data_IF_531065579458
#
_entry.id   IF_531065579458
#
_cell.length_a   1.000
_cell.length_b   1.000
_cell.length_c   1.000
_cell.angle_alpha   90.00
_cell.angle_beta   90.00
_cell.angle_gamma   90.00
#
_symmetry.space_group_name_H-M   'P 1'
#
loop_
_entity.id
_entity.type
_entity.pdbx_description
1 polymer ?
#
# COMPACT_ATOMS: atom_id res chain seq x y z
N UNK A 1 1.45 65.43 28.40
CA UNK A 1 1.97 63.98 28.53
C UNK A 1 1.09 62.95 27.87
N UNK A 2 1.48 62.92 26.73
CA UNK A 2 0.89 62.09 25.80
C UNK A 2 1.49 60.41 26.19
N UNK A 3 1.05 59.48 26.75
CA UNK A 3 1.74 58.49 26.63
C UNK A 3 1.44 57.27 25.42
N UNK A 4 2.73 57.06 24.48
CA UNK A 4 2.28 56.40 23.58
C UNK A 4 2.80 55.10 23.72
N UNK A 5 1.20 54.65 23.56
CA UNK A 5 1.38 52.79 24.38
C UNK A 5 2.02 51.97 23.49
N UNK A 6 3.02 50.91 23.70
CA UNK A 6 4.07 50.37 22.57
C UNK A 6 2.72 49.54 21.74
N UNK A 7 3.01 49.68 20.17
CA UNK A 7 1.87 49.20 19.50
C UNK A 7 2.86 47.44 19.72
N UNK A 8 2.20 46.24 19.90
CA UNK A 8 2.34 45.31 20.13
C UNK A 8 2.36 44.55 19.04
N UNK A 9 3.84 44.04 18.42
CA UNK A 9 4.56 43.59 17.09
C UNK A 9 3.24 42.41 16.77
N UNK A 10 2.87 41.34 17.81
CA UNK A 10 2.74 39.85 17.71
C UNK A 10 0.89 40.61 17.39
N UNK A 11 0.21 41.07 17.90
CA UNK A 11 -1.39 41.78 17.63
C UNK A 11 -1.51 42.13 16.23
N UNK A 12 -0.60 43.12 15.87
CA UNK A 12 -0.31 43.51 14.38
C UNK A 12 -0.08 42.51 13.44
N UNK A 13 0.92 41.83 13.62
CA UNK A 13 1.29 40.32 12.79
C UNK A 13 -0.11 39.36 12.95
N UNK A 14 -1.09 39.17 13.56
CA UNK A 14 -1.97 38.37 14.12
C UNK A 14 -3.37 39.15 12.59
N UNK A 15 -3.38 40.51 13.28
CA UNK A 15 -4.20 41.49 12.33
C UNK A 15 -3.91 41.07 11.31
N UNK A 16 -3.21 41.55 10.24
CA UNK A 16 -2.03 41.26 9.02
C UNK A 16 -2.45 39.82 8.51
N UNK A 17 -2.66 39.17 9.74
CA UNK A 17 -2.44 37.33 8.57
C UNK A 17 -4.09 37.51 8.73
N UNK A 18 -4.84 37.61 10.00
CA UNK A 18 -6.40 37.36 9.21
C UNK A 18 -6.66 38.95 8.32
N UNK A 19 -6.04 39.42 8.26
CA UNK A 19 -6.63 40.34 6.79
C UNK A 19 -6.24 39.82 5.46
N UNK A 20 -4.96 39.15 5.44
CA UNK A 20 -4.61 38.44 4.12
C UNK A 20 -5.53 37.27 4.00
N UNK A 21 -5.85 36.51 5.19
CA UNK A 21 -6.92 35.56 5.17
C UNK A 21 -8.05 35.62 4.63
N UNK A 22 -8.75 36.85 5.00
CA UNK A 22 -9.83 37.32 4.61
C UNK A 22 -9.89 37.55 3.32
N UNK A 23 -8.38 38.62 3.13
CA UNK A 23 -8.73 39.03 1.59
C UNK A 23 -8.60 37.99 0.56
N UNK A 24 -7.95 36.41 0.95
CA UNK A 24 -8.05 35.54 0.14
C UNK A 24 -9.03 34.59 0.14
N UNK A 25 -10.13 34.96 1.10
CA UNK A 25 -11.24 33.67 0.94
C UNK A 25 -12.36 34.55 0.37
N UNK A 26 -12.30 36.04 0.19
CA UNK A 26 -13.51 37.02 -0.87
C UNK A 26 -12.60 37.13 -2.16
N UNK A 27 -11.57 36.92 -2.31
CA UNK A 27 -11.04 36.95 -3.78
C UNK A 27 -11.24 35.64 -3.97
N UNK A 28 -11.30 34.51 -3.65
CA UNK A 28 -11.40 33.03 -3.83
C UNK A 28 -13.11 33.01 -4.34
N UNK A 29 -14.00 33.89 -3.25
CA UNK A 29 -15.50 33.75 -3.39
C UNK A 29 -15.92 34.77 -4.55
N UNK A 30 -15.20 35.82 -4.98
CA UNK A 30 -15.38 36.54 -6.51
C UNK A 30 -15.06 36.10 -7.69
N UNK A 31 -13.84 35.34 -7.45
CA UNK A 31 -13.37 34.26 -8.71
C UNK A 31 -14.93 33.73 -8.52
N UNK A 32 -15.56 33.43 -10.19
CA UNK A 32 -16.09 32.02 -10.36
C UNK A 32 -15.85 30.89 -10.26
N UNK A 33 -15.00 31.10 -9.04
CA UNK A 33 -14.47 29.43 -9.14
C UNK A 33 -14.92 28.69 -9.55
N UNK A 34 -15.12 27.56 -10.35
CA UNK A 34 -15.80 26.86 -10.93
C UNK A 34 -15.63 25.99 -9.86
N UNK A 35 -16.73 25.57 -9.03
CA UNK A 35 -16.91 24.33 -7.88
C UNK A 35 -16.54 23.16 -8.51
N UNK A 36 -16.67 22.59 -9.85
CA UNK A 36 -15.96 21.42 -10.36
C UNK A 36 -14.45 21.50 -10.85
N UNK A 37 -13.74 22.33 -10.56
CA UNK A 37 -12.64 22.76 -10.91
C UNK A 37 -11.91 22.51 -9.61
N UNK A 38 -12.45 23.35 -8.39
CA UNK A 38 -11.81 22.86 -7.10
C UNK A 38 -11.95 21.48 -6.87
N UNK A 39 -13.17 20.65 -7.06
CA UNK A 39 -13.34 19.27 -6.59
C UNK A 39 -12.16 18.76 -7.09
N UNK A 40 -12.14 18.74 -8.76
CA UNK A 40 -11.25 18.46 -9.62
C UNK A 40 -9.77 18.07 -9.20
N UNK A 41 -9.46 19.32 -8.65
CA UNK A 41 -8.00 19.92 -7.96
C UNK A 41 -7.73 18.82 -6.33
N UNK A 42 -9.02 19.08 -5.89
CA UNK A 42 -9.19 18.39 -4.77
C UNK A 42 -9.21 16.54 -4.56
N UNK A 43 -9.91 16.24 -5.45
CA UNK A 43 -10.21 15.06 -6.45
C UNK A 43 -8.67 14.18 -6.52
N UNK A 44 -7.87 15.16 -7.20
CA UNK A 44 -6.57 14.56 -7.27
C UNK A 44 -5.84 14.50 -6.84
N UNK A 45 -5.39 15.38 -5.89
CA UNK A 45 -4.73 15.45 -4.69
C UNK A 45 -4.88 14.18 -3.64
N UNK A 46 -6.46 14.00 -3.44
CA UNK A 46 -7.04 12.48 -2.62
C UNK A 46 -6.70 11.40 -3.67
N UNK A 47 -6.82 11.19 -4.89
CA UNK A 47 -6.13 10.00 -5.80
C UNK A 47 -4.70 9.21 -5.34
N UNK A 48 -3.91 10.65 -5.65
CA UNK A 48 -2.45 10.70 -5.89
C UNK A 48 -2.26 9.99 -3.99
N UNK A 49 -2.45 10.74 -3.03
CA UNK A 49 -2.43 10.06 -1.26
C UNK A 49 -2.88 8.57 -1.72
N UNK A 50 -3.93 8.40 -2.27
CA UNK A 50 -4.74 7.39 -2.06
C UNK A 50 -3.48 6.43 -2.83
N UNK A 51 -3.26 6.56 -3.62
CA UNK A 51 -2.13 5.97 -4.49
C UNK A 51 -0.80 5.13 -3.76
N UNK A 52 -0.67 6.42 -3.15
CA UNK A 52 0.28 6.29 -1.90
C UNK A 52 0.76 5.37 -0.82
N UNK A 53 -1.24 4.96 -0.54
CA UNK A 53 -1.30 4.37 0.38
C UNK A 53 -2.04 2.91 0.44
N UNK A 54 -1.89 3.09 -0.98
CA UNK A 54 -2.19 1.20 -1.62
C UNK A 54 -1.14 0.61 -1.11
N UNK A 55 -1.28 -0.54 -0.32
CA UNK A 55 -0.15 -1.38 0.29
C UNK A 55 0.68 -2.11 -1.28
N UNK A 56 2.14 -1.74 -0.74
CA UNK A 56 2.82 -2.63 -1.87
C UNK A 56 2.45 -3.35 -2.15
N UNK A 57 1.43 -3.93 -2.28
CA UNK A 57 1.15 -5.83 -3.03
C UNK A 57 2.29 -6.79 -3.45
N UNK A 58 3.23 -6.24 -3.30
CA UNK A 58 4.77 -7.05 -3.31
C UNK A 58 5.92 -7.80 -1.83
N UNK A 59 5.57 -8.33 -1.72
CA UNK A 59 6.09 -9.20 -0.43
C UNK A 59 7.60 -8.60 -1.06
N UNK A 60 8.69 -8.14 0.06
CA UNK A 60 9.69 -7.62 -0.67
C UNK A 60 11.00 -9.04 0.11
N UNK A 61 10.77 -9.83 0.87
CA UNK A 61 11.31 -10.98 1.48
C UNK A 61 10.42 -12.29 1.73
N UNK A 62 10.10 -13.00 1.07
CA UNK A 62 9.37 -14.39 0.15
C UNK A 62 9.52 -15.07 1.79
N UNK A 63 10.67 -15.73 1.22
CA UNK A 63 11.47 -16.35 2.33
C UNK A 63 11.24 -15.97 4.17
N UNK A 64 11.12 -14.80 4.44
CA UNK A 64 10.92 -14.20 6.12
C UNK A 64 9.24 -14.50 5.96
N UNK A 65 8.52 -13.93 4.84
CA UNK A 65 6.84 -13.99 5.01
C UNK A 65 6.29 -15.16 5.17
N UNK A 66 7.13 -15.99 4.56
CA UNK A 66 6.16 -17.41 4.84
C UNK A 66 6.79 -18.06 5.95
N UNK A 67 6.58 -18.76 6.53
CA UNK A 67 6.78 -19.96 7.34
C UNK A 67 6.03 -20.76 7.81
N UNK A 68 6.37 -22.17 8.09
CA UNK A 68 6.22 -23.75 8.16
C UNK A 68 6.32 -23.68 10.22
N UNK A 69 5.06 -23.93 10.53
CA UNK A 69 4.99 -24.19 11.96
C UNK A 69 4.08 -25.39 12.02
N UNK A 70 4.10 -26.15 12.60
CA UNK A 70 3.06 -27.33 13.39
C UNK A 70 2.47 -27.90 12.03
N UNK A 71 2.90 -27.93 10.82
CA UNK A 71 2.52 -28.82 9.46
C UNK A 71 1.82 -27.99 9.27
N UNK A 72 2.10 -26.50 9.10
CA UNK A 72 0.81 -25.69 8.47
C UNK A 72 1.76 -25.07 7.80
N UNK A 73 1.79 -24.15 6.69
CA UNK A 73 2.52 -23.10 5.78
C UNK A 73 1.48 -22.47 6.34
N UNK A 74 1.92 -20.96 6.26
CA UNK A 74 1.65 -19.58 6.92
C UNK A 74 1.97 -18.39 6.02
N UNK A 75 1.19 -17.74 5.58
CA UNK A 75 1.61 -16.44 5.29
C UNK A 75 0.35 -15.26 4.75
N UNK A 76 1.04 -14.22 5.39
CA UNK A 76 -0.27 -12.94 5.70
C UNK A 76 -1.67 -13.39 6.53
N UNK A 77 -2.66 -13.54 6.40
CA UNK A 77 -3.81 -13.98 7.04
C UNK A 77 -4.15 -15.25 6.87
N UNK A 78 -3.05 -16.51 5.93
CA UNK A 78 -3.30 -17.66 5.36
C UNK A 78 -2.80 -18.75 6.07
N UNK A 79 -3.49 -19.70 6.60
CA UNK A 79 -2.86 -20.86 6.83
C UNK A 79 -3.22 -21.90 6.28
N UNK A 80 -2.57 -23.28 5.69
CA UNK A 80 -3.02 -24.13 5.41
C UNK A 80 -2.04 -25.15 5.52
N UNK A 81 -2.52 -26.42 5.99
CA UNK A 81 -2.04 -27.52 6.41
C UNK A 81 -1.17 -28.18 5.37
N UNK A 82 0.52 -28.71 5.77
CA UNK A 82 1.10 -28.77 4.31
C UNK A 82 0.55 -30.55 3.70
N UNK A 83 0.15 -30.94 4.50
CA UNK A 83 -1.04 -32.44 3.78
C UNK A 83 -1.52 -32.11 2.15
N UNK A 84 -2.13 -31.12 2.92
CA UNK A 84 -3.30 -30.47 1.59
C UNK A 84 -1.88 -29.72 0.11
N UNK A 85 -0.95 -30.01 0.64
CA UNK A 85 0.04 -28.77 -0.40
C UNK A 85 0.71 -29.64 -1.14
N UNK A 86 -0.64 -30.32 -2.77
CA UNK A 86 0.23 -31.16 -3.00
C UNK A 86 1.26 -30.11 -4.31
N UNK A 87 0.86 -29.31 -4.76
CA UNK A 87 1.56 -28.33 -5.79
C UNK A 87 1.75 -27.09 -5.56
N UNK A 88 2.27 -26.54 -6.52
CA UNK A 88 2.72 -24.86 -5.88
C UNK A 88 2.77 -24.20 -7.48
N UNK A 89 2.30 -23.43 -7.63
CA UNK A 89 2.23 -22.02 -8.63
C UNK A 89 3.52 -21.16 -8.35
N UNK A 90 4.48 -21.13 -9.18
CA UNK A 90 5.58 -20.47 -9.38
C UNK A 90 5.54 -19.84 -10.55
N UNK A 91 5.08 -18.75 -10.53
CA UNK A 91 5.54 -17.92 -12.35
C UNK A 91 6.10 -16.82 -11.70
N UNK A 92 7.28 -16.46 -12.98
CA UNK A 92 8.67 -15.52 -12.63
C UNK A 92 8.32 -14.88 -14.10
N UNK A 93 8.13 -13.81 -14.24
CA UNK A 93 7.88 -12.49 -14.82
C UNK A 93 9.53 -11.60 -14.72
N UNK A 94 9.78 -10.44 -15.64
CA UNK A 94 10.56 -9.55 -15.88
C UNK A 94 11.41 -9.10 -14.48
N UNK A 95 10.14 -8.72 -13.56
CA UNK A 95 10.02 -8.03 -12.23
C UNK A 95 9.72 -8.61 -11.52
N UNK A 96 8.59 -9.34 -11.88
CA UNK A 96 8.01 -9.57 -10.38
C UNK A 96 7.79 -11.67 -10.60
N UNK A 97 7.85 -12.34 -9.18
CA UNK A 97 7.30 -13.50 -9.40
C UNK A 97 6.03 -13.58 -8.81
N UNK A 98 4.82 -14.87 -9.07
CA UNK A 98 4.25 -15.05 -8.61
C UNK A 98 3.70 -16.30 -7.72
N UNK A 99 3.59 -16.24 -6.40
CA UNK A 99 3.46 -17.26 -5.97
C UNK A 99 1.94 -17.34 -5.50
N UNK A 100 1.33 -18.82 -5.46
CA UNK A 100 0.07 -19.09 -5.50
C UNK A 100 0.33 -20.71 -5.13
N UNK A 101 -0.71 -21.26 -3.80
CA UNK A 101 -1.02 -22.46 -3.41
C UNK A 101 -2.14 -23.04 -4.41
N UNK A 102 -1.82 -23.45 -5.09
CA UNK A 102 -3.48 -24.68 -5.60
C UNK A 102 -3.92 -24.86 -4.86
N UNK A 103 -4.78 -24.67 -4.34
CA UNK A 103 -5.69 -25.22 -3.33
C UNK A 103 -6.80 -26.32 -4.18
N UNK A 104 -7.44 -27.01 -3.96
CA UNK A 104 -7.85 -28.35 -4.11
C UNK A 104 -9.27 -27.91 -4.74
N UNK A 105 -9.19 -27.84 -5.69
CA UNK A 105 -10.48 -26.88 -6.32
C UNK A 105 -12.08 -27.17 -6.16
N UNK A 106 -12.55 -27.81 -4.95
CA UNK A 106 -13.65 -28.16 -4.65
C UNK A 106 -14.58 -27.16 -4.36
N UNK A 107 -13.55 -25.83 -3.81
CA UNK A 107 -14.47 -24.71 -3.78
C UNK A 107 -14.02 -23.87 -4.73
N UNK A 108 -14.89 -23.24 -5.13
CA UNK A 108 -14.35 -21.77 -6.24
C UNK A 108 -14.06 -20.62 -5.37
N UNK A 109 -12.62 -20.11 -5.89
CA UNK A 109 -12.14 -18.88 -5.63
C UNK A 109 -11.00 -18.16 -5.72
N UNK A 110 -10.06 -17.08 -5.62
CA UNK A 110 -8.99 -16.92 -5.54
C UNK A 110 -8.28 -17.80 -5.26
N UNK A 111 -7.16 -18.57 -5.24
CA UNK A 111 -6.00 -19.39 -4.74
C UNK A 111 -5.50 -18.45 -3.75
N UNK A 112 -4.98 -18.73 -2.70
CA UNK A 112 -3.88 -18.15 -1.84
C UNK A 112 -2.31 -17.53 -2.64
N UNK A 113 -2.61 -16.53 -2.27
CA UNK A 113 -0.83 -16.35 -3.31
C UNK A 113 -0.54 -14.99 -2.98
N UNK A 114 0.40 -14.35 -3.24
CA UNK A 114 1.30 -13.24 -3.26
C UNK A 114 2.31 -12.82 -4.67
N UNK A 115 2.57 -11.57 -4.51
CA UNK A 115 3.50 -11.45 -5.62
C UNK A 115 4.80 -10.83 -4.43
N UNK A 116 6.23 -11.16 -5.14
CA UNK A 116 7.32 -10.74 -4.89
C UNK A 116 8.51 -10.74 -6.15
N UNK A 117 9.48 -9.53 -5.36
CA UNK A 117 10.90 -9.71 -6.54
C UNK A 117 11.17 -10.84 -7.64
N UNK A 118 11.51 -10.70 -8.62
CA UNK A 118 12.08 -11.59 -9.57
C UNK A 118 13.40 -12.33 -8.99
N UNK A 119 13.93 -11.53 -8.27
CA UNK A 119 15.08 -11.86 -7.71
C UNK A 119 15.36 -12.35 -6.97
N UNK A 120 14.08 -13.10 -6.46
CA UNK A 120 14.30 -13.82 -4.92
C UNK A 120 13.30 -15.16 -5.23
N UNK A 121 13.52 -15.11 -6.87
CA UNK A 121 12.47 -16.40 -7.10
C UNK A 121 13.41 -17.96 -6.69
N UNK A 122 14.33 -17.86 -7.19
CA UNK A 122 15.39 -19.02 -6.71
C UNK A 122 15.45 -19.48 -5.62
N UNK A 123 15.91 -18.28 -4.56
CA UNK A 123 16.03 -18.31 -3.08
C UNK A 123 14.34 -19.27 -2.86
N UNK A 124 13.92 -18.26 -3.01
CA UNK A 124 12.40 -18.96 -2.54
C UNK A 124 11.72 -20.07 -2.90
N UNK A 125 12.01 -20.26 -4.13
CA UNK A 125 12.11 -21.93 -4.69
C UNK A 125 12.69 -22.71 -3.93
N UNK A 126 13.96 -22.62 -3.81
CA UNK A 126 14.65 -24.00 -3.18
C UNK A 126 14.33 -23.80 -1.16
N UNK A 127 13.70 -22.78 -0.50
CA UNK A 127 13.20 -22.63 0.42
C UNK A 127 11.78 -23.78 0.90
N UNK A 128 10.69 -23.30 -0.71
CA UNK A 128 10.29 -24.00 -0.40
C UNK A 128 10.22 -25.92 -0.58
N UNK A 129 11.21 -26.03 -1.60
CA UNK A 129 11.83 -27.62 -1.86
C UNK A 129 12.18 -28.35 -0.40
N UNK A 130 12.53 -27.52 0.01
CA UNK A 130 13.66 -28.16 1.70
C UNK A 130 12.19 -28.05 2.46
N UNK A 131 11.39 -27.05 2.71
CA UNK A 131 10.38 -27.40 3.40
C UNK A 131 9.05 -28.39 3.19
N UNK A 132 8.50 -28.04 2.15
CA UNK A 132 7.88 -29.22 1.44
C UNK A 132 8.26 -30.80 0.63
N UNK A 133 9.70 -30.53 0.71
CA UNK A 133 10.03 -31.97 -0.09
C UNK A 133 9.97 -31.92 -1.44
N UNK A 134 9.09 -33.38 -1.80
CA UNK A 134 9.16 -33.40 -3.45
C UNK A 134 7.56 -32.87 -3.43
N UNK A 135 7.81 -31.45 -3.64
CA UNK A 135 6.35 -30.99 -4.58
C UNK A 135 6.21 -30.59 -6.24
N UNK A 136 5.60 -30.33 -6.71
CA UNK A 136 5.50 -30.30 -8.27
C UNK A 136 5.27 -28.90 -7.99
N UNK A 137 6.11 -28.14 -8.97
CA UNK A 137 5.92 -26.64 -9.48
C UNK A 137 5.07 -26.68 -10.58
N UNK A 138 3.94 -25.80 -10.71
CA UNK A 138 3.26 -25.64 -11.83
C UNK A 138 3.99 -23.92 -12.61
N UNK A 139 4.11 -23.88 -13.58
CA UNK A 139 4.80 -22.76 -14.30
C UNK A 139 3.06 -22.52 -15.28
#
# INVERSE_FOLDING_TARGET
>A
MTSAHPLNKAKLVHGILAALSVGLILWVVRQEVNLLLMLGVFNLVWIVQWYKTMPDATVKDPVKYVTFNNGHIQFGSTSITLHKVTRVALETTREHCYFSLPYNPTTPGNPPGFVFPASKAVEFKRYLQTELGDIHFIH
#
